data_IF_752079451076
#
_entry.id   IF_752079451076
#
_cell.length_a   1.000
_cell.length_b   1.000
_cell.length_c   1.000
_cell.angle_alpha   90.00
_cell.angle_beta   90.00
_cell.angle_gamma   90.00
#
_symmetry.space_group_name_H-M   'P 1'
#
loop_
_entity.id
_entity.type
_entity.pdbx_description
1 polymer ?
#
# COMPACT_ATOMS: atom_id res chain seq x y z
N UNK A 1 -8.52 -11.61 -28.81
CA UNK A 1 -10.00 -12.13 -28.24
C UNK A 1 -10.01 -13.22 -27.33
N UNK A 2 -9.12 -13.87 -26.59
CA UNK A 2 -8.89 -15.00 -26.04
C UNK A 2 -8.90 -14.35 -24.08
N UNK A 3 -8.16 -13.41 -23.92
CA UNK A 3 -8.19 -12.49 -22.91
C UNK A 3 -9.20 -12.27 -22.33
N UNK A 4 -10.29 -12.50 -22.89
CA UNK A 4 -11.91 -12.09 -22.11
C UNK A 4 -12.67 -12.89 -22.18
N UNK A 5 -12.67 -14.51 -22.80
CA UNK A 5 -13.64 -15.38 -21.97
C UNK A 5 -12.63 -16.18 -21.05
N UNK A 6 -11.58 -16.06 -20.86
CA UNK A 6 -10.80 -17.04 -19.79
C UNK A 6 -10.97 -16.19 -18.10
N UNK A 7 -11.56 -15.00 -18.35
CA UNK A 7 -11.61 -13.97 -17.18
C UNK A 7 -13.42 -14.68 -16.33
N UNK A 8 -14.69 -14.88 -18.08
CA UNK A 8 -15.46 -15.28 -17.15
C UNK A 8 -15.63 -16.00 -16.48
N UNK A 9 -14.23 -17.71 -16.74
CA UNK A 9 -14.71 -18.32 -15.82
C UNK A 9 -14.37 -18.25 -14.52
N UNK A 10 -13.70 -17.08 -14.09
CA UNK A 10 -12.80 -17.17 -12.68
C UNK A 10 -13.82 -16.40 -12.49
N UNK A 11 -14.60 -15.94 -12.37
CA UNK A 11 -15.53 -14.76 -11.68
C UNK A 11 -16.69 -15.53 -10.83
N UNK A 12 -16.54 -15.48 -9.29
CA UNK A 12 -17.35 -16.65 -8.43
C UNK A 12 -18.74 -16.22 -8.50
N UNK A 13 -19.15 -16.88 -8.02
CA UNK A 13 -20.91 -17.17 -7.89
C UNK A 13 -21.27 -16.16 -7.43
N UNK A 14 -22.14 -15.55 -7.91
CA UNK A 14 -23.12 -14.19 -7.51
C UNK A 14 -22.48 -12.85 -7.66
N UNK A 15 -21.05 -13.31 -8.10
CA UNK A 15 -20.58 -11.87 -8.82
C UNK A 15 -21.08 -11.35 -10.28
N UNK A 16 -21.38 -10.21 -10.20
CA UNK A 16 -21.89 -9.81 -11.67
C UNK A 16 -21.18 -8.42 -12.02
N UNK A 17 -20.13 -8.43 -12.44
CA UNK A 17 -19.14 -7.36 -13.11
C UNK A 17 -19.79 -5.95 -13.68
N UNK A 18 -19.47 -5.11 -13.33
CA UNK A 18 -19.78 -3.99 -13.76
C UNK A 18 -18.51 -3.01 -14.34
N UNK A 19 -18.34 -1.65 -14.15
CA UNK A 19 -17.32 -1.20 -14.72
C UNK A 19 -15.56 -1.59 -14.64
N UNK A 20 -14.97 -1.27 -15.33
CA UNK A 20 -13.74 -0.98 -14.63
C UNK A 20 -13.23 0.35 -14.40
N UNK A 21 -12.63 -0.27 -13.03
CA UNK A 21 -12.09 1.18 -12.15
C UNK A 21 -10.96 1.22 -12.33
N UNK A 22 -9.98 0.42 -12.38
CA UNK A 22 -8.49 0.27 -13.03
C UNK A 22 -8.07 -0.88 -13.24
N UNK A 23 -6.90 -0.52 -14.32
CA UNK A 23 -5.90 -1.57 -14.75
C UNK A 23 -4.17 -1.29 -14.88
N UNK A 24 -3.81 -1.98 -13.54
CA UNK A 24 -2.05 -1.95 -13.89
C UNK A 24 -1.54 -2.91 -14.02
N UNK A 25 0.20 -3.44 -14.33
CA UNK A 25 1.28 -4.10 -14.79
C UNK A 25 0.42 -5.48 -13.47
N UNK A 26 0.23 -5.08 -12.80
CA UNK A 26 -0.49 -6.26 -11.02
C UNK A 26 -1.38 -6.76 -11.28
N UNK A 27 -3.00 -5.94 -11.71
CA UNK A 27 -3.90 -6.54 -11.54
C UNK A 27 -4.96 -5.45 -12.29
N UNK A 28 -6.21 -6.27 -12.22
CA UNK A 28 -7.64 -5.05 -13.01
C UNK A 28 -8.16 -5.30 -11.94
N UNK A 29 -9.26 -3.90 -11.78
CA UNK A 29 -10.08 -3.84 -10.81
C UNK A 29 -11.34 -3.28 -10.87
N UNK A 30 -12.48 -3.64 -10.95
CA UNK A 30 -14.14 -3.43 -11.58
C UNK A 30 -14.73 -3.42 -10.78
N UNK A 31 -15.70 -2.37 -10.93
CA UNK A 31 -16.79 -2.73 -9.96
C UNK A 31 -17.97 -3.53 -10.25
N UNK A 32 -18.34 -4.57 -9.16
CA UNK A 32 -19.27 -5.74 -9.01
C UNK A 32 -20.36 -5.20 -8.14
N UNK A 33 -21.12 -6.07 -8.54
CA UNK A 33 -22.64 -6.82 -7.16
C UNK A 33 -21.93 -8.20 -7.15
N UNK A 34 -22.03 -8.08 -6.00
CA UNK A 34 -22.11 -9.05 -5.04
C UNK A 34 -22.77 -9.71 -4.43
N UNK A 35 -23.37 -10.84 -4.51
CA UNK A 35 -25.18 -11.37 -3.94
C UNK A 35 -25.63 -10.03 -3.32
N UNK A 36 -25.99 -9.13 -4.58
CA UNK A 36 -27.06 -7.90 -4.38
C UNK A 36 -25.70 -6.48 -3.76
N UNK A 37 -25.20 -6.70 -3.10
CA UNK A 37 -24.05 -5.84 -2.35
C UNK A 37 -23.42 -5.52 -3.96
N UNK A 38 -23.26 -3.66 -3.33
CA UNK A 38 -22.01 -2.61 -4.29
C UNK A 38 -20.75 -3.73 -3.81
N UNK A 39 -20.16 -3.56 -4.54
CA UNK A 39 -18.73 -4.43 -4.04
C UNK A 39 -17.16 -4.27 -5.21
N UNK A 40 -15.88 -4.51 -4.76
CA UNK A 40 -15.25 -3.92 -6.11
C UNK A 40 -14.38 -5.83 -5.81
N UNK A 41 -14.19 -6.13 -7.31
CA UNK A 41 -13.54 -7.51 -7.51
C UNK A 41 -11.92 -6.92 -7.87
N UNK A 42 -10.81 -7.58 -7.62
CA UNK A 42 -9.64 -7.37 -8.46
C UNK A 42 -9.26 -9.08 -8.89
N UNK A 43 -8.82 -8.99 -10.59
CA UNK A 43 -8.39 -10.07 -10.98
C UNK A 43 -6.72 -9.46 -10.54
N UNK A 44 -5.69 -10.30 -10.30
CA UNK A 44 -4.57 -10.47 -10.26
C UNK A 44 -3.83 -10.68 -11.57
N UNK A 45 -2.88 -10.40 -12.15
CA UNK A 45 -1.51 -10.65 -12.96
C UNK A 45 -1.12 -11.58 -13.09
N UNK A 46 -0.44 -12.51 -13.66
CA UNK A 46 0.55 -13.32 -13.16
C UNK A 46 2.12 -12.42 -12.94
N UNK A 47 2.24 -11.56 -13.11
CA UNK A 47 3.33 -10.84 -13.17
C UNK A 47 3.68 -10.09 -11.90
N UNK A 48 2.15 -10.46 -10.65
CA UNK A 48 1.93 -9.68 -9.04
C UNK A 48 3.11 -11.38 -8.62
N UNK A 49 2.63 -12.46 -8.86
CA UNK A 49 3.44 -13.42 -8.10
C UNK A 49 5.20 -13.15 -8.15
N UNK A 50 5.33 -12.34 -9.53
CA UNK A 50 6.85 -12.49 -9.67
C UNK A 50 7.50 -11.17 -8.88
N UNK A 51 6.84 -10.58 -8.70
CA UNK A 51 7.02 -9.00 -7.43
C UNK A 51 7.12 -9.65 -6.17
N UNK A 52 6.93 -11.18 -5.43
CA UNK A 52 6.77 -10.89 -4.15
C UNK A 52 5.60 -10.89 -3.53
N UNK A 53 4.62 -10.04 -4.32
CA UNK A 53 3.55 -9.84 -3.83
C UNK A 53 2.95 -10.88 -3.31
N UNK A 54 2.12 -11.35 -1.76
CA UNK A 54 1.54 -12.42 -0.96
C UNK A 54 0.54 -11.86 -0.90
N UNK A 55 -0.87 -12.59 -1.62
CA UNK A 55 -1.49 -12.46 -1.63
C UNK A 55 -2.58 -12.99 -0.26
N UNK A 56 -1.70 -14.10 0.31
CA UNK A 56 -2.57 -14.68 1.75
C UNK A 56 -1.96 -13.78 2.76
N UNK A 57 -0.94 -13.06 2.56
CA UNK A 57 -0.59 -12.18 3.54
C UNK A 57 -1.30 -10.75 3.95
N UNK A 58 -2.02 -10.06 2.37
CA UNK A 58 -2.47 -9.42 2.55
C UNK A 58 -4.11 -9.71 3.14
N UNK A 59 -4.55 -10.58 2.82
CA UNK A 59 -5.83 -10.88 3.21
C UNK A 59 -5.58 -11.54 4.70
N UNK A 60 -4.40 -11.92 5.34
CA UNK A 60 -4.68 -11.96 6.71
C UNK A 60 -4.31 -10.49 7.65
N UNK A 61 -3.78 -9.68 7.09
CA UNK A 61 -3.73 -8.59 7.90
C UNK A 61 -5.13 -7.99 7.77
N UNK A 62 -5.63 -7.92 6.28
CA UNK A 62 -7.00 -7.37 6.27
C UNK A 62 -8.07 -7.99 7.47
N UNK A 63 -7.85 -9.18 7.72
CA UNK A 63 -8.63 -9.63 8.22
C UNK A 63 -8.17 -9.25 9.74
N UNK A 64 -7.19 -9.63 10.02
CA UNK A 64 -6.67 -8.92 11.62
C UNK A 64 -7.06 -7.69 11.77
N UNK A 65 -6.80 -6.54 11.25
CA UNK A 65 -6.97 -5.28 11.75
C UNK A 65 -8.46 -4.79 11.35
N UNK A 66 -9.15 -6.34 11.26
CA UNK A 66 -10.86 -5.40 10.81
C UNK A 66 -11.27 -4.70 11.14
N UNK A 67 -11.14 -4.58 12.77
CA UNK A 67 -11.84 -3.74 13.75
C UNK A 67 -11.61 -2.53 14.02
N UNK A 68 -10.03 -2.60 13.65
CA UNK A 68 -9.65 -1.02 13.45
C UNK A 68 -10.34 -0.55 12.55
N UNK A 69 -11.25 -0.95 11.58
CA UNK A 69 -12.13 -0.39 10.64
C UNK A 69 -11.48 0.39 9.14
N UNK A 70 -9.74 0.13 9.22
CA UNK A 70 -8.71 1.47 8.68
C UNK A 70 -8.76 0.42 6.92
N UNK A 71 -9.06 -0.80 6.47
CA UNK A 71 -9.29 -1.35 5.60
C UNK A 71 -10.52 -1.81 4.37
N UNK A 72 -10.53 -1.95 3.97
CA UNK A 72 -11.69 -2.55 3.36
C UNK A 72 -12.36 -4.03 3.49
N UNK A 73 -13.63 -4.42 4.15
CA UNK A 73 -14.20 -5.02 4.11
C UNK A 73 -14.46 -6.36 2.84
N UNK A 74 -13.54 -7.31 3.68
CA UNK A 74 -13.17 -8.82 2.37
C UNK A 74 -14.50 -9.65 2.51
N UNK A 75 -15.26 -9.50 1.46
CA UNK A 75 -16.60 -10.50 1.00
C UNK A 75 -16.01 -11.93 0.45
N UNK A 76 -14.77 -12.20 -0.69
CA UNK A 76 -14.48 -12.86 -0.90
C UNK A 76 -13.15 -12.97 -1.11
N UNK A 77 -12.39 -14.30 -1.16
CA UNK A 77 -11.08 -14.64 -1.46
C UNK A 77 -10.35 -15.63 -2.08
N UNK A 78 -9.63 -15.53 -3.07
CA UNK A 78 -9.08 -16.28 -3.45
C UNK A 78 -7.77 -16.33 -3.62
N UNK A 79 -6.58 -15.99 -3.11
CA UNK A 79 -5.08 -16.39 -3.30
C UNK A 79 -4.52 -17.05 -3.95
N UNK A 80 -4.92 -17.95 -4.52
CA UNK A 80 -4.61 -19.01 -5.51
C UNK A 80 -4.54 -18.58 -7.31
N UNK A 81 -6.14 -18.43 -6.89
CA UNK A 81 -6.67 -17.85 -8.22
C UNK A 81 -6.48 -16.18 -8.47
N UNK A 82 -6.08 -15.97 -7.36
CA UNK A 82 -5.31 -14.00 -7.44
C UNK A 82 -6.89 -13.18 -7.56
N UNK A 83 -7.75 -13.34 -6.92
CA UNK A 83 -8.72 -12.88 -7.04
C UNK A 83 -9.42 -12.68 -5.22
N UNK A 84 -9.59 -11.52 -4.90
CA UNK A 84 -10.19 -10.33 -4.26
C UNK A 84 -11.57 -9.92 -4.25
N UNK A 85 -12.44 -9.96 -3.70
CA UNK A 85 -13.75 -9.34 -3.37
C UNK A 85 -13.96 -8.16 -2.17
N UNK A 86 -13.93 -7.32 -1.79
CA UNK A 86 -14.16 -6.25 -0.75
C UNK A 86 -15.36 -5.21 -1.29
N UNK A 87 -16.32 -5.22 -0.26
CA UNK A 87 -17.26 -4.30 -0.42
C UNK A 87 -17.00 -2.85 -0.57
N UNK A 88 -18.01 -2.15 -1.34
CA UNK A 88 -17.56 -0.95 -2.20
C UNK A 88 -17.53 0.45 -0.68
N UNK A 89 -16.52 0.96 -0.82
CA UNK A 89 -16.23 2.16 -0.05
C UNK A 89 -16.41 3.65 -0.78
N UNK A 90 -17.99 3.58 -0.02
CA UNK A 90 -18.38 5.11 -0.62
C UNK A 90 -17.46 6.06 -0.70
N UNK A 91 -16.14 7.08 -0.99
CA UNK A 91 -15.58 7.88 -0.67
C UNK A 91 -14.58 9.17 -1.54
N UNK A 92 -14.01 9.98 -1.51
CA UNK A 92 -13.41 10.45 -1.49
C UNK A 92 -11.75 10.63 -1.58
N UNK A 93 -10.43 11.08 -2.55
CA UNK A 93 -9.47 11.10 -2.21
C UNK A 93 -9.53 12.89 -1.23
N UNK A 94 -8.99 12.42 -0.12
CA UNK A 94 -8.54 13.88 0.91
C UNK A 94 -7.46 14.50 0.28
N UNK A 95 -8.41 16.28 0.70
CA UNK A 95 -7.48 17.10 0.24
C UNK A 95 -6.86 18.01 1.10
N UNK A 96 -5.47 18.50 1.64
CA UNK A 96 -5.41 18.90 2.94
C UNK A 96 -4.76 20.46 2.12
N UNK A 97 -5.24 20.98 1.40
CA UNK A 97 -5.05 22.02 0.57
C UNK A 97 -5.59 23.36 1.81
N UNK A 98 -4.92 24.64 2.13
CA UNK A 98 -5.52 25.29 2.80
C UNK A 98 -7.04 26.20 2.67
N UNK A 99 -7.80 26.24 3.51
CA UNK A 99 -9.13 27.13 3.74
C UNK A 99 -10.46 26.18 2.96
N UNK A 100 -10.64 24.60 3.40
CA UNK A 100 -11.87 24.45 3.34
C UNK A 100 -12.64 24.21 4.59
N UNK A 101 -13.68 23.60 5.10
CA UNK A 101 -14.25 23.34 6.02
C UNK A 101 -14.45 21.86 5.11
N UNK A 102 -13.65 21.18 6.35
CA UNK A 102 -13.52 19.85 5.68
C UNK A 102 -13.95 18.66 6.70
N UNK A 103 -15.15 17.65 6.59
CA UNK A 103 -14.90 17.01 7.91
C UNK A 103 -13.95 16.17 8.50
N UNK A 104 -13.04 16.56 7.87
CA UNK A 104 -11.25 15.66 7.87
C UNK A 104 -10.18 15.96 8.76
N UNK A 105 -8.88 15.86 9.42
CA UNK A 105 -8.12 16.38 9.73
C UNK A 105 -6.91 15.37 9.73
N UNK A 106 -6.00 16.19 9.22
CA UNK A 106 -4.36 15.48 9.72
C UNK A 106 -4.24 14.49 10.61
N UNK A 107 -4.46 15.40 11.93
CA UNK A 107 -4.78 14.85 13.00
C UNK A 107 -5.22 13.57 13.38
N UNK A 108 -6.44 13.59 12.66
CA UNK A 108 -7.50 12.07 12.66
C UNK A 108 -6.87 11.18 11.76
N UNK A 109 -6.04 11.54 10.98
CA UNK A 109 -5.25 10.87 10.05
C UNK A 109 -3.80 10.32 10.80
N UNK A 110 -3.07 10.87 11.57
CA UNK A 110 -2.26 10.55 12.22
C UNK A 110 -2.62 9.58 13.40
N UNK A 111 -4.10 9.85 14.07
CA UNK A 111 -4.36 8.69 14.71
C UNK A 111 -4.73 7.41 14.24
N UNK A 112 -5.20 7.16 13.28
CA UNK A 112 -5.58 5.98 12.34
C UNK A 112 -4.37 5.72 12.25
N UNK A 113 -3.21 6.40 11.45
CA UNK A 113 -1.80 5.36 11.74
C UNK A 113 -1.04 5.30 12.79
N UNK A 114 -1.76 5.97 13.88
CA UNK A 114 -1.03 5.32 15.27
C UNK A 114 -1.74 4.20 15.67
N UNK A 115 -2.44 3.90 15.16
CA UNK A 115 -3.91 2.89 15.55
C UNK A 115 -3.35 1.85 14.95
N UNK A 116 -2.91 1.64 13.42
CA UNK A 116 -2.20 0.70 12.53
C UNK A 116 -0.82 0.12 12.95
N UNK A 117 0.28 1.41 13.53
CA UNK A 117 1.23 1.12 14.02
C UNK A 117 1.49 -0.08 15.67
N UNK A 118 0.30 0.39 16.35
CA UNK A 118 0.30 -0.10 17.24
C UNK A 118 -0.20 -1.37 17.19
N UNK A 119 -1.11 -1.88 16.85
CA UNK A 119 -1.75 -2.97 16.12
C UNK A 119 -0.41 -4.44 15.83
N UNK A 120 -0.37 -5.68 16.72
CA UNK A 120 -0.18 -6.22 16.87
C UNK A 120 -0.87 -7.40 16.31
N UNK A 121 -0.04 -7.87 14.99
CA UNK A 121 -0.43 -9.06 14.31
C UNK A 121 -0.03 -10.34 14.93
N UNK A 122 -1.22 -11.56 15.23
CA UNK A 122 -1.16 -13.00 15.56
C UNK A 122 0.25 -12.97 14.73
N UNK A 123 0.89 -14.38 15.50
CA UNK A 123 1.47 -14.97 14.72
C UNK A 123 2.61 -14.11 13.84
N UNK A 124 3.31 -14.60 12.96
CA UNK A 124 4.63 -14.22 12.13
C UNK A 124 4.58 -13.55 11.44
N UNK A 125 4.43 -11.90 11.38
CA UNK A 125 4.75 -10.82 10.31
C UNK A 125 5.74 -10.94 9.70
N UNK A 126 5.18 -10.72 8.18
CA UNK A 126 6.11 -11.46 7.09
C UNK A 126 7.06 -9.41 6.93
N UNK A 127 8.33 -9.60 7.06
CA UNK A 127 9.02 -8.12 6.26
C UNK A 127 9.08 -8.36 4.60
N UNK A 128 7.66 -8.08 4.28
CA UNK A 128 7.68 -7.90 2.60
C UNK A 128 8.75 -7.27 2.17
N UNK A 129 9.42 -6.08 2.86
CA UNK A 129 10.41 -5.48 2.31
C UNK A 129 11.71 -5.91 2.62
N UNK A 130 11.91 -6.65 3.32
CA UNK A 130 13.41 -7.38 2.59
C UNK A 130 13.10 -8.18 1.79
N UNK A 131 12.19 -8.96 1.36
CA UNK A 131 11.61 -9.90 0.59
C UNK A 131 11.52 -9.34 -0.90
N UNK A 132 11.08 -7.87 -0.54
CA UNK A 132 10.84 -7.36 -2.33
C UNK A 132 12.52 -6.61 -2.53
N UNK A 133 13.35 -6.30 -1.83
CA UNK A 133 14.03 -5.73 -1.80
C UNK A 133 15.14 -7.09 -2.36
N UNK A 134 15.30 -8.29 -1.69
CA UNK A 134 15.75 -9.40 -2.48
C UNK A 134 15.45 -9.90 -3.83
N UNK A 135 14.71 -9.52 -3.98
CA UNK A 135 13.86 -9.99 -5.29
C UNK A 135 14.71 -8.90 -6.55
N UNK A 136 14.09 -7.37 -6.27
CA UNK A 136 14.72 -6.50 -7.33
C UNK A 136 16.24 -6.65 -7.23
N UNK A 137 17.15 -7.18 -6.33
CA UNK A 137 18.40 -7.62 -6.69
C UNK A 137 18.80 -8.59 -7.76
N UNK A 138 17.85 -9.65 -7.69
CA UNK A 138 17.90 -10.52 -8.88
C UNK A 138 17.15 -9.78 -10.49
N UNK A 139 16.22 -8.40 -10.51
CA UNK A 139 15.69 -7.95 -11.62
C UNK A 139 15.99 -7.10 -12.43
N UNK A 140 17.32 -6.90 -11.58
CA UNK A 140 17.65 -5.23 -11.81
C UNK A 140 18.96 -5.34 -12.20
N UNK A 141 19.24 -5.36 -13.61
CA UNK A 141 21.06 -6.22 -14.28
C UNK A 141 21.70 -5.20 -14.59
N UNK A 142 20.73 -3.91 -15.58
CA UNK A 142 22.02 -3.03 -15.75
C UNK A 142 22.70 -1.94 -15.35
N UNK A 143 23.99 -1.66 -15.14
CA UNK A 143 25.00 -1.36 -14.11
C UNK A 143 24.29 -0.10 -13.54
N UNK A 144 23.70 0.83 -14.35
CA UNK A 144 23.71 2.26 -13.88
C UNK A 144 22.03 2.11 -13.01
N UNK A 145 21.60 0.91 -12.81
CA UNK A 145 19.91 0.77 -12.20
C UNK A 145 20.91 0.22 -11.30
N UNK A 146 21.86 -0.99 -11.10
CA UNK A 146 22.37 -1.62 -9.41
C UNK A 146 23.16 -1.07 -8.98
N UNK A 147 23.50 0.60 -9.57
CA UNK A 147 24.29 1.63 -8.64
C UNK A 147 23.18 2.63 -7.54
N UNK A 148 21.67 2.60 -8.54
CA UNK A 148 20.65 3.28 -7.75
C UNK A 148 20.53 2.16 -7.16
N UNK A 149 20.41 1.17 -7.08
CA UNK A 149 19.80 0.00 -6.40
C UNK A 149 21.02 -0.02 -4.92
N UNK A 150 22.12 -0.23 -5.03
CA UNK A 150 23.08 -0.22 -4.07
C UNK A 150 23.17 0.70 -3.10
N UNK A 151 22.54 2.15 -3.58
CA UNK A 151 22.28 3.65 -3.05
C UNK A 151 21.46 3.42 -2.16
N UNK A 152 20.14 3.14 -2.68
CA UNK A 152 18.81 2.61 -2.12
C UNK A 152 18.98 1.41 -0.73
N UNK A 153 19.54 0.22 -1.26
CA UNK A 153 19.68 -0.33 0.03
C UNK A 153 20.98 0.25 1.21
N UNK A 154 21.61 0.50 0.74
CA UNK A 154 22.93 1.15 1.61
C UNK A 154 21.84 2.49 2.72
N UNK A 155 21.48 3.37 2.36
CA UNK A 155 20.09 3.82 2.44
C UNK A 155 19.32 3.38 3.69
N UNK A 156 18.38 2.68 3.15
CA UNK A 156 17.48 1.95 3.81
C UNK A 156 18.59 0.80 5.18
N UNK A 157 19.51 0.36 4.58
CA UNK A 157 20.48 0.18 5.94
C UNK A 157 21.06 0.86 7.05
N UNK A 158 20.86 2.19 6.52
CA UNK A 158 21.07 3.07 7.21
C UNK A 158 20.07 3.51 8.49
N UNK A 159 18.76 3.89 7.49
CA UNK A 159 17.75 4.49 8.44
C UNK A 159 17.02 3.23 9.01
N UNK A 160 17.37 2.02 9.18
CA UNK A 160 16.88 0.67 10.35
C UNK A 160 17.77 0.54 11.02
N UNK A 161 19.06 1.52 11.45
CA UNK A 161 19.92 1.27 12.38
C UNK A 161 19.58 2.38 13.27
N UNK A 162 18.66 2.91 13.75
CA UNK A 162 18.34 3.81 14.86
C UNK A 162 17.26 3.13 15.70
N UNK A 163 16.81 1.95 15.93
CA UNK A 163 16.43 1.42 17.21
C UNK A 163 14.93 0.98 17.00
N UNK A 164 14.79 2.05 16.37
CA UNK A 164 13.00 2.35 15.99
C UNK A 164 12.49 0.58 15.96
N UNK A 165 11.16 0.37 16.48
CA UNK A 165 10.84 -1.14 16.83
C UNK A 165 9.87 -0.75 15.38
N UNK A 166 10.19 -2.21 14.75
CA UNK A 166 9.21 -2.29 13.62
C UNK A 166 8.12 -2.56 14.13
N UNK A 167 7.40 -2.02 12.85
CA UNK A 167 5.57 -1.66 13.31
C UNK A 167 4.86 -2.51 12.16
N UNK A 168 3.66 -2.54 12.38
CA UNK A 168 2.81 -3.10 10.73
C UNK A 168 2.57 -1.81 9.82
N UNK A 169 2.92 -1.72 9.22
CA UNK A 169 3.08 -0.67 7.69
C UNK A 169 2.22 -1.32 6.98
N UNK A 170 1.53 -0.03 6.53
CA UNK A 170 0.46 0.09 4.57
C UNK A 170 2.09 -0.07 3.93
N UNK A 171 3.04 0.17 3.36
CA UNK A 171 3.96 0.43 2.44
C UNK A 171 3.78 1.14 1.54
N UNK A 172 2.64 1.21 1.46
CA UNK A 172 2.41 1.85 0.28
C UNK A 172 1.12 2.81 0.30
N UNK A 173 0.94 4.17 1.43
CA UNK A 173 0.37 5.01 1.85
C UNK A 173 0.42 6.41 1.45
N UNK A 174 0.21 6.06 0.20
CA UNK A 174 0.02 7.74 -0.80
C UNK A 174 -1.71 8.14 -1.23
N UNK A 175 -1.56 9.11 -1.54
CA UNK A 175 -3.34 9.79 -1.36
C UNK A 175 -4.08 9.22 -2.20
N UNK A 176 -3.85 8.33 -3.57
CA UNK A 176 -4.87 7.55 -3.97
C UNK A 176 -5.47 6.22 -3.23
N UNK A 177 -4.33 5.61 -2.09
CA UNK A 177 -4.62 4.92 -1.63
C UNK A 177 -5.37 5.03 -0.32
N UNK A 178 -5.90 6.15 0.07
CA UNK A 178 -6.32 6.94 1.14
C UNK A 178 -8.19 7.71 0.69
N UNK A 179 -9.33 7.16 0.72
CA UNK A 179 -10.43 7.59 0.82
C UNK A 179 -10.78 8.53 2.23
N UNK A 180 -11.52 9.27 2.24
CA UNK A 180 -12.50 9.92 3.24
C UNK A 180 -14.01 9.58 2.90
N UNK A 181 -14.75 8.94 3.56
CA UNK A 181 -16.15 7.99 3.58
C UNK A 181 -16.49 8.87 4.56
N UNK A 182 -17.22 8.43 5.25
CA UNK A 182 -17.34 9.00 7.22
C UNK A 182 -16.10 9.04 8.22
N UNK A 183 -14.93 8.44 7.80
CA UNK A 183 -13.89 8.16 8.47
C UNK A 183 -12.66 8.15 6.94
N UNK A 184 -10.96 7.98 7.75
CA UNK A 184 -10.27 7.42 7.01
C UNK A 184 -10.60 5.72 6.59
N UNK A 185 -10.26 5.17 5.02
CA UNK A 185 -10.20 4.41 4.66
C UNK A 185 -8.89 4.03 4.13
N UNK A 186 -7.79 3.11 4.50
CA UNK A 186 -6.12 2.90 3.53
C UNK A 186 -6.60 1.80 2.69
N UNK A 187 -6.53 1.94 1.21
CA UNK A 187 -6.84 1.09 0.22
C UNK A 187 -5.39 0.48 0.11
N UNK A 188 -5.48 -0.76 -0.88
CA UNK A 188 -4.37 -1.43 -1.29
C UNK A 188 -3.62 -1.56 -0.34
N UNK A 189 -3.56 -2.86 0.14
CA UNK A 189 -2.72 -3.85 1.52
C UNK A 189 -1.73 -4.13 1.09
N UNK A 190 -1.05 -4.67 -0.51
CA UNK A 190 -0.60 -5.31 -1.14
C UNK A 190 0.74 -5.40 -0.49
N UNK A 191 1.45 -4.65 -0.53
CA UNK A 191 2.76 -4.31 0.45
C UNK A 191 2.60 -4.42 1.61
N UNK A 192 1.74 -4.12 2.47
CA UNK A 192 1.34 -4.15 3.80
C UNK A 192 2.23 -5.39 4.58
N UNK A 193 3.17 -5.01 5.65
CA UNK A 193 4.24 -6.09 6.75
C UNK A 193 4.72 -5.19 7.27
N UNK A 194 5.51 -5.69 7.98
CA UNK A 194 6.29 -4.97 8.79
C UNK A 194 7.63 -4.21 8.48
N UNK A 195 7.57 -2.87 8.74
CA UNK A 195 8.25 -1.90 8.64
C UNK A 195 8.51 -0.67 9.32
N UNK A 196 10.06 0.45 9.26
CA UNK A 196 9.60 1.45 10.48
C UNK A 196 8.97 2.45 9.99
N UNK A 197 8.12 2.77 11.15
CA UNK A 197 6.97 3.81 11.20
C UNK A 197 7.38 4.89 10.26
N UNK A 198 8.40 5.66 9.92
CA UNK A 198 8.83 6.53 9.44
C UNK A 198 8.32 6.59 7.75
N UNK A 199 8.52 5.25 7.14
CA UNK A 199 8.05 4.56 5.77
C UNK A 199 6.39 5.40 5.56
N UNK A 200 5.48 5.03 6.46
CA UNK A 200 4.11 4.90 5.93
C UNK A 200 3.92 6.75 6.50
N UNK A 201 4.93 7.27 7.10
CA UNK A 201 4.78 8.86 7.61
C UNK A 201 5.41 9.69 6.20
N UNK A 202 6.28 9.15 5.80
CA UNK A 202 7.36 10.12 4.75
C UNK A 202 6.06 9.78 3.49
N UNK A 203 5.41 8.57 3.28
CA UNK A 203 4.94 8.26 2.26
C UNK A 203 3.89 9.53 2.19
N UNK A 204 3.02 10.07 3.27
CA UNK A 204 1.41 10.99 3.34
C UNK A 204 2.90 12.20 3.21
N UNK A 205 3.61 12.41 3.89
CA UNK A 205 4.00 13.77 3.79
C UNK A 205 4.50 13.78 2.37
N UNK A 206 5.00 13.08 1.72
CA UNK A 206 5.61 13.28 0.12
C UNK A 206 4.29 13.08 -0.35
N UNK A 207 3.46 12.41 -0.66
CA UNK A 207 2.65 12.12 -1.24
C UNK A 207 1.44 13.50 -1.51
N UNK A 208 1.25 14.21 -0.24
CA UNK A 208 0.08 14.98 -0.10
C UNK A 208 0.64 16.75 -0.21
N UNK A 209 2.06 16.63 0.00
CA UNK A 209 3.21 17.77 -0.14
C UNK A 209 3.21 18.63 1.20
N UNK A 210 2.44 18.00 2.36
CA UNK A 210 2.56 18.11 3.55
C UNK A 210 3.73 19.72 3.67
N UNK A 211 3.29 20.69 4.62
CA UNK A 211 4.29 21.95 5.06
C UNK A 211 4.39 21.34 6.35
N UNK A 212 5.31 22.35 7.06
CA UNK A 212 5.31 22.12 8.68
C UNK A 212 4.42 22.12 9.64
N UNK A 213 3.52 23.18 9.53
CA UNK A 213 2.39 23.44 10.07
C UNK A 213 1.38 22.17 10.24
N UNK A 214 0.93 21.38 8.46
CA UNK A 214 0.49 20.08 8.76
C UNK A 214 1.03 18.62 8.92
N UNK A 215 2.39 18.45 8.92
CA UNK A 215 3.48 18.21 9.43
C UNK A 215 3.24 17.73 11.14
N UNK A 216 3.00 18.66 11.70
CA UNK A 216 3.13 19.00 12.86
C UNK A 216 1.24 18.36 13.48
N UNK A 217 0.77 18.67 12.74
CA UNK A 217 -0.98 18.59 12.66
C UNK A 217 -1.13 16.41 12.84
N UNK A 218 -0.44 16.38 11.54
CA UNK A 218 -0.30 14.66 11.77
C UNK A 218 0.22 14.31 12.35
N UNK A 219 0.99 15.06 13.09
CA UNK A 219 2.01 14.38 14.58
C UNK A 219 1.30 14.59 16.13
N UNK A 220 0.65 15.55 15.88
CA UNK A 220 -0.20 15.58 17.16
C UNK A 220 -1.37 14.42 17.45
N UNK A 221 -1.91 14.29 15.97
CA UNK A 221 -3.06 13.16 16.23
C UNK A 221 -2.09 11.39 16.57
N UNK A 222 -0.80 11.45 15.76
CA UNK A 222 -0.16 10.12 15.81
C UNK A 222 0.55 10.24 17.46
N UNK A 223 0.18 9.33 18.16
CA UNK A 223 0.59 9.35 20.02
C UNK A 223 1.77 9.36 20.27
N UNK A 224 2.51 8.53 19.00
CA UNK A 224 4.02 7.88 19.28
C UNK A 224 4.93 8.71 19.90
N UNK A 225 6.34 8.34 19.05
CA UNK A 225 7.72 8.95 19.41
C UNK A 225 7.58 9.98 18.36
N UNK A 226 7.55 11.55 18.93
CA UNK A 226 7.40 12.34 17.82
C UNK A 226 8.73 12.85 17.30
N UNK A 227 9.65 11.87 17.51
CA UNK A 227 11.38 12.17 16.86
C UNK A 227 10.95 11.55 15.35
N UNK A 228 9.90 10.59 14.93
CA UNK A 228 9.47 10.35 13.80
C UNK A 228 8.99 11.24 13.05
N UNK A 229 8.87 12.29 12.99
CA UNK A 229 8.09 13.70 12.48
C UNK A 229 9.63 14.58 12.19
N UNK A 230 10.68 14.28 12.43
CA UNK A 230 11.72 15.37 12.35
C UNK A 230 12.05 15.72 11.22
N UNK A 231 12.25 17.01 10.66
CA UNK A 231 12.35 17.25 9.37
C UNK A 231 13.19 16.53 8.24
N UNK A 232 14.42 16.37 8.92
CA UNK A 232 15.74 15.61 8.35
C UNK A 232 15.55 14.04 8.57
N UNK A 233 14.97 13.76 9.08
CA UNK A 233 14.64 12.12 9.28
C UNK A 233 13.43 11.67 8.24
N UNK A 234 12.10 12.43 8.12
CA UNK A 234 11.60 12.62 6.80
C UNK A 234 12.08 12.39 5.16
N UNK A 235 12.71 13.57 5.05
CA UNK A 235 13.27 14.09 3.78
C UNK A 235 14.45 12.64 3.73
N UNK A 236 15.27 11.63 4.41
CA UNK A 236 15.84 10.88 4.10
C UNK A 236 14.92 9.53 3.81
N UNK A 237 13.94 9.24 4.78
CA UNK A 237 12.56 8.41 4.22
C UNK A 237 11.84 8.72 2.96
N UNK A 238 11.94 9.99 2.67
CA UNK A 238 10.96 10.34 1.49
C UNK A 238 12.46 10.04 0.29
N UNK A 239 13.64 9.79 0.15
CA UNK A 239 14.64 9.97 -0.87
C UNK A 239 14.64 8.67 -1.02
N UNK A 240 14.65 7.52 -0.05
CA UNK A 240 14.72 6.31 -0.09
C UNK A 240 12.94 6.04 -0.68
N UNK A 241 12.05 6.70 -0.27
CA UNK A 241 11.33 6.34 -1.44
C UNK A 241 11.04 6.56 -2.85
N UNK A 242 11.67 7.68 -3.14
CA UNK A 242 12.25 7.85 -4.52
C UNK A 242 12.73 6.95 -5.28
N UNK A 243 13.68 6.39 -4.65
CA UNK A 243 15.10 4.99 -5.15
C UNK A 243 13.90 3.70 -5.08
N UNK A 244 13.29 3.69 -4.33
CA UNK A 244 11.95 2.23 -4.29
C UNK A 244 11.17 2.37 -5.55
N UNK A 245 10.45 3.01 -5.63
CA UNK A 245 9.41 3.87 -6.38
C UNK A 245 10.09 3.52 -7.90
N UNK A 246 11.48 3.73 -8.19
CA UNK A 246 12.00 3.98 -9.71
C UNK A 246 12.63 2.26 -9.79
N UNK A 247 12.81 1.86 -8.23
CA UNK A 247 13.40 -0.01 -8.44
C UNK A 247 12.07 -0.34 -8.64
N UNK A 248 10.98 -0.38 -8.69
CA UNK A 248 10.27 -1.14 -8.54
C UNK A 248 9.46 -0.41 -10.49
N UNK A 249 9.60 0.38 -10.80
CA UNK A 249 9.12 0.17 -12.00
C UNK A 249 10.26 -0.23 -12.91
N UNK A 250 11.52 0.06 -12.95
CA UNK A 250 12.27 -0.65 -13.72
C UNK A 250 12.16 -2.15 -13.29
N UNK A 251 11.97 -2.75 -12.15
CA UNK A 251 11.95 -4.29 -12.07
C UNK A 251 10.71 -4.72 -12.85
N UNK A 252 9.41 -4.07 -12.82
CA UNK A 252 8.07 -4.50 -13.32
C UNK A 252 8.48 -4.55 -14.86
N UNK A 253 9.09 -3.45 -15.57
CA UNK A 253 9.71 -3.01 -16.97
C UNK A 253 10.31 -4.34 -17.07
N UNK A 254 11.64 -4.74 -16.55
CA UNK A 254 12.07 -5.92 -16.72
C UNK A 254 11.22 -6.92 -16.92
N UNK A 255 10.03 -7.48 -16.35
CA UNK A 255 9.66 -8.39 -16.57
C UNK A 255 8.53 -8.54 -17.24
N UNK A 256 8.23 -7.38 -17.57
CA UNK A 256 7.22 -7.47 -18.79
C UNK A 256 8.23 -7.54 -20.26
N UNK A 257 9.35 -7.17 -20.46
CA UNK A 257 10.25 -7.49 -21.72
C UNK A 257 10.91 -9.11 -21.55
N UNK A 258 10.97 -9.70 -20.59
CA UNK A 258 10.75 -11.11 -20.48
C UNK A 258 9.83 -12.08 -20.94
N UNK A 259 8.53 -11.04 -20.99
CA UNK A 259 7.21 -11.87 -21.71
C UNK A 259 7.17 -11.81 -23.11
N UNK A 260 8.05 -10.52 -23.82
CA UNK A 260 7.85 -10.14 -25.11
C UNK A 260 8.94 -10.89 -25.98
#
# INVERSE_FOLDING_TARGET
>A
MHSKLDKIKLVPEGCILRNELSSSPISKIYLCDFHEMKAVIRFDHAIASKLAIERQNEINILKGINHLSLGPEILYSDSQAGIMIWKYISGTEPNFVEDEDRPYTLRDLGSCLYSLHNFQMPGHSIDVFSNSLALYKKLIENPSDKLMLKKALALYDKLNKDGVRKVLSHNDLHRSNLLWGNKYYFLDWEYSGLNHPCFDIASLVKSFQLNQSQITELSNGYKGNKQLFHVDTLNQWIEFIYYLEEIWRLSVKNLEDLKA
#
